data_IF_390007480848
#
_entry.id   IF_390007480848
#
_cell.length_a   1.000
_cell.length_b   1.000
_cell.length_c   1.000
_cell.angle_alpha   90.00
_cell.angle_beta   90.00
_cell.angle_gamma   90.00
#
_symmetry.space_group_name_H-M   'P 1'
#
loop_
_entity.id
_entity.type
_entity.pdbx_description
1 polymer ?
#
# COMPACT_ATOMS: atom_id res chain seq x y z
N UNK A 1 -5.80 -39.95 -18.17
CA UNK A 1 -6.66 -39.62 -17.35
C UNK A 1 -6.41 -38.55 -16.21
N UNK A 2 -5.34 -39.36 -15.49
CA UNK A 2 -4.78 -38.95 -14.07
C UNK A 2 -4.59 -37.02 -13.78
N UNK A 3 -3.53 -36.95 -14.74
CA UNK A 3 -3.31 -35.28 -15.03
C UNK A 3 -4.04 -34.21 -15.39
N UNK A 4 -5.50 -34.55 -16.26
CA UNK A 4 -6.29 -33.91 -16.31
C UNK A 4 -7.08 -33.65 -15.38
N UNK A 5 -6.97 -34.83 -14.19
CA UNK A 5 -7.92 -34.44 -12.96
C UNK A 5 -7.12 -33.76 -11.80
N UNK A 6 -5.56 -33.48 -12.31
CA UNK A 6 -4.74 -33.16 -11.24
C UNK A 6 -4.63 -31.85 -11.66
N UNK A 7 -5.01 -31.46 -12.74
CA UNK A 7 -4.53 -29.96 -13.08
C UNK A 7 -5.99 -28.90 -12.99
N UNK A 8 -7.12 -29.91 -13.00
CA UNK A 8 -8.41 -29.39 -12.63
C UNK A 8 -8.71 -28.82 -11.07
N UNK A 9 -7.94 -29.95 -10.18
CA UNK A 9 -8.00 -29.33 -8.59
C UNK A 9 -7.07 -28.82 -8.63
N UNK A 10 -6.18 -28.57 -8.99
CA UNK A 10 -4.92 -27.65 -9.11
C UNK A 10 -5.68 -25.82 -9.71
N UNK A 11 -6.26 -26.22 -10.79
CA UNK A 11 -6.90 -25.05 -11.20
C UNK A 11 -7.98 -24.53 -9.77
N UNK A 12 -8.64 -25.61 -9.35
CA UNK A 12 -9.86 -25.22 -8.36
C UNK A 12 -9.53 -25.13 -7.16
N UNK A 13 -8.45 -24.94 -6.81
CA UNK A 13 -7.49 -24.70 -5.50
C UNK A 13 -7.09 -23.48 -5.85
N UNK A 14 -6.67 -23.18 -6.81
CA UNK A 14 -5.93 -21.55 -7.14
C UNK A 14 -7.61 -20.91 -6.88
N UNK A 15 -8.68 -21.27 -7.88
CA UNK A 15 -9.58 -19.97 -7.63
C UNK A 15 -10.20 -20.38 -6.33
N UNK A 16 -10.63 -21.17 -5.45
CA UNK A 16 -10.54 -20.87 -3.85
C UNK A 16 -9.82 -20.13 -2.85
N UNK A 17 -8.19 -20.30 -3.38
CA UNK A 17 -7.30 -19.40 -2.71
C UNK A 17 -7.85 -17.79 -2.98
N UNK A 18 -7.96 -17.80 -4.66
CA UNK A 18 -8.81 -16.58 -5.03
C UNK A 18 -9.61 -15.82 -4.48
N UNK A 19 -11.15 -16.59 -3.73
CA UNK A 19 -11.66 -15.69 -3.55
C UNK A 19 -11.57 -15.45 -2.04
N UNK A 20 -10.43 -15.72 -1.23
CA UNK A 20 -10.53 -15.29 0.17
C UNK A 20 -9.42 -13.98 0.25
N UNK A 21 -8.88 -14.08 -0.58
CA UNK A 21 -7.78 -12.75 -0.65
C UNK A 21 -8.32 -11.63 -1.56
N UNK A 22 -9.44 -11.49 -2.02
CA UNK A 22 -10.56 -10.84 -2.78
C UNK A 22 -11.46 -10.29 -1.26
N UNK A 23 -11.81 -10.96 -1.12
CA UNK A 23 -12.72 -11.04 0.61
C UNK A 23 -12.14 -10.24 1.47
N UNK A 24 -10.88 -9.74 1.53
CA UNK A 24 -11.00 -9.18 3.00
C UNK A 24 -10.88 -7.68 2.85
N UNK A 25 -10.45 -7.43 1.74
CA UNK A 25 -10.82 -6.01 1.26
C UNK A 25 -11.51 -5.34 0.03
N UNK A 26 -12.07 -6.12 -0.56
CA UNK A 26 -13.26 -6.75 -1.39
C UNK A 26 -14.60 -6.55 -0.52
N UNK A 27 -15.14 -6.28 -0.43
CA UNK A 27 -16.66 -6.98 0.11
C UNK A 27 -17.08 -7.80 -0.02
N UNK A 28 -16.90 -9.39 -0.05
CA UNK A 28 -17.38 -10.41 -0.27
C UNK A 28 -19.25 -10.18 -0.23
N UNK A 29 -20.19 -10.32 -1.16
CA UNK A 29 -21.44 -10.14 -0.61
C UNK A 29 -21.63 -12.06 -1.02
N UNK A 30 -22.09 -12.54 -0.33
CA UNK A 30 -22.48 -14.48 -0.28
C UNK A 30 -23.47 -14.22 -1.77
N UNK A 31 -23.28 -15.33 -2.41
CA UNK A 31 -23.23 -15.77 -4.07
C UNK A 31 -24.88 -15.25 -3.72
N UNK A 32 -25.68 -14.84 -3.36
CA UNK A 32 -26.93 -14.83 -3.17
C UNK A 32 -27.71 -13.31 -3.42
N UNK A 33 -26.56 -12.03 -3.58
CA UNK A 33 -26.59 -10.52 -4.12
C UNK A 33 -25.48 -10.38 -5.01
N UNK A 34 -26.46 -9.81 -6.32
CA UNK A 34 -25.66 -9.42 -7.31
C UNK A 34 -24.82 -7.97 -7.14
N UNK A 35 -24.20 -7.65 -5.84
CA UNK A 35 -23.83 -6.46 -5.50
C UNK A 35 -22.38 -6.28 -6.17
N UNK A 36 -21.77 -5.18 -6.27
CA UNK A 36 -20.52 -4.99 -6.99
C UNK A 36 -19.46 -4.89 -5.58
N UNK A 37 -18.50 -5.36 -5.30
CA UNK A 37 -17.61 -5.48 -4.22
C UNK A 37 -17.32 -3.73 -4.06
N UNK A 38 -17.13 -3.28 -2.45
CA UNK A 38 -16.42 -2.27 -2.24
C UNK A 38 -15.35 -2.22 -1.80
N UNK A 39 -14.43 -1.38 -2.04
CA UNK A 39 -12.58 -1.78 -1.27
C UNK A 39 -12.55 -0.63 -0.16
N UNK A 40 -12.34 -1.04 0.92
CA UNK A 40 -12.29 -1.02 2.17
C UNK A 40 -11.33 0.72 2.29
N UNK A 41 -11.13 1.50 3.25
CA UNK A 41 -10.20 1.81 3.72
C UNK A 41 -9.23 1.53 4.12
N UNK A 42 -8.03 1.51 4.43
CA UNK A 42 -6.87 1.35 5.93
C UNK A 42 -6.32 1.82 6.61
N UNK A 43 -7.23 2.39 7.87
CA UNK A 43 -7.01 2.88 9.07
C UNK A 43 -6.63 2.50 10.25
N UNK A 44 -5.46 2.28 11.29
CA UNK A 44 -5.47 1.86 12.44
C UNK A 44 -5.08 0.28 12.58
N UNK A 45 -4.40 0.32 11.05
CA UNK A 45 -3.90 -1.35 11.06
C UNK A 45 -5.75 -1.99 10.56
N UNK A 46 -6.54 -1.35 10.03
CA UNK A 46 -7.75 -2.40 9.86
C UNK A 46 -8.40 -1.94 8.78
N UNK A 47 -9.31 -2.89 7.76
CA UNK A 47 -9.87 -2.44 6.36
C UNK A 47 -11.15 -2.26 7.07
N UNK A 48 -11.63 -0.90 7.06
CA UNK A 48 -12.59 -0.01 7.62
C UNK A 48 -13.62 0.15 6.38
N UNK A 49 -14.70 -0.27 6.23
CA UNK A 49 -15.81 -0.12 5.55
C UNK A 49 -16.30 1.70 5.33
N UNK A 50 -16.23 2.56 3.99
CA UNK A 50 -16.13 4.23 4.07
C UNK A 50 -17.95 4.03 4.65
N UNK A 51 -17.99 5.18 5.30
CA UNK A 51 -19.68 6.11 5.58
C UNK A 51 -20.06 6.95 4.41
N UNK A 52 -19.01 6.81 3.25
CA UNK A 52 -19.09 7.58 2.02
C UNK A 52 -20.34 7.06 1.16
N UNK A 53 -21.02 7.86 0.73
CA UNK A 53 -22.54 7.78 -0.43
C UNK A 53 -21.83 8.04 -1.28
N UNK A 54 -20.87 8.99 -1.62
CA UNK A 54 -20.23 8.94 -2.88
C UNK A 54 -19.26 7.58 -3.61
N UNK A 55 -19.07 6.91 -4.50
CA UNK A 55 -18.55 5.73 -4.79
C UNK A 55 -18.19 6.04 -6.47
N UNK A 56 -17.20 5.38 -6.43
CA UNK A 56 -16.56 5.79 -7.93
C UNK A 56 -16.35 3.88 -8.62
N UNK A 57 -17.06 3.40 -9.83
CA UNK A 57 -16.76 2.38 -10.17
C UNK A 57 -14.93 2.03 -10.40
N UNK A 58 -15.02 1.11 -10.37
CA UNK A 58 -13.64 0.06 -11.17
C UNK A 58 -13.82 -0.68 -12.43
N UNK A 59 -13.50 -0.49 -12.98
CA UNK A 59 -13.82 -0.78 -14.40
C UNK A 59 -12.93 -2.13 -15.06
N UNK A 60 -13.08 -2.85 -14.94
CA UNK A 60 -11.64 -3.76 -16.00
C UNK A 60 -11.67 -3.23 -17.21
N UNK A 61 -10.62 -2.74 -17.69
CA UNK A 61 -10.11 -1.97 -18.94
C UNK A 61 -10.62 -2.96 -20.23
N UNK A 62 -10.42 -4.17 -20.14
CA UNK A 62 -10.21 -5.34 -20.89
C UNK A 62 -11.60 -5.40 -21.80
N UNK A 63 -12.61 -5.52 -20.34
CA UNK A 63 -14.38 -5.68 -21.01
C UNK A 63 -15.36 -4.61 -20.60
N UNK A 64 -14.82 -3.48 -20.14
CA UNK A 64 -15.63 -2.65 -19.59
C UNK A 64 -16.54 -2.62 -18.27
N UNK A 65 -16.40 -3.97 -17.95
CA UNK A 65 -17.71 -4.23 -16.71
C UNK A 65 -17.05 -3.75 -15.29
N UNK A 66 -18.15 -3.82 -14.60
CA UNK A 66 -17.57 -2.80 -13.30
C UNK A 66 -16.94 -4.21 -12.14
N UNK A 67 -15.96 -3.98 -11.91
CA UNK A 67 -15.73 -5.11 -11.09
C UNK A 67 -15.54 -4.79 -9.54
N UNK A 68 -15.73 -3.50 -9.47
CA UNK A 68 -15.84 -3.01 -7.69
C UNK A 68 -15.97 -1.68 -7.63
N UNK A 69 -16.21 -0.76 -6.58
CA UNK A 69 -16.28 0.27 -6.23
C UNK A 69 -15.44 0.64 -5.06
N UNK A 70 -14.93 2.38 -5.04
CA UNK A 70 -13.63 2.91 -4.22
C UNK A 70 -14.94 4.03 -3.75
N UNK A 71 -14.94 3.85 -2.33
CA UNK A 71 -15.46 5.32 -1.63
C UNK A 71 -14.56 6.75 -2.13
N UNK A 72 -15.48 8.05 -2.26
CA UNK A 72 -14.89 9.28 -2.06
C UNK A 72 -14.95 9.10 -0.42
N UNK A 73 -13.28 9.50 0.21
CA UNK A 73 -13.83 9.58 1.61
C UNK A 73 -14.39 10.55 2.21
N UNK A 74 -14.76 10.52 3.01
CA UNK A 74 -15.17 11.71 3.75
C UNK A 74 -13.75 12.66 4.66
N UNK A 75 -14.08 13.88 4.61
CA UNK A 75 -13.32 14.16 6.01
C UNK A 75 -12.83 13.85 6.90
N UNK A 76 -14.31 13.62 7.22
CA UNK A 76 -14.04 12.82 9.27
C UNK A 76 -12.89 11.54 8.71
N UNK A 77 -13.14 10.60 7.88
CA UNK A 77 -12.31 9.46 7.46
C UNK A 77 -10.71 9.80 6.90
N UNK A 78 -10.38 11.08 6.24
CA UNK A 78 -9.31 11.43 6.38
C UNK A 78 -8.43 12.07 7.42
N UNK A 79 -9.43 12.72 8.24
CA UNK A 79 -8.99 13.58 9.04
C UNK A 79 -8.84 12.32 10.67
N UNK A 80 -9.65 10.81 10.73
CA UNK A 80 -9.01 10.01 11.53
C UNK A 80 -8.18 9.48 10.67
N UNK A 81 -7.64 9.16 9.83
CA UNK A 81 -6.67 8.52 9.01
C UNK A 81 -5.40 9.56 9.60
N UNK A 82 -4.88 10.56 9.59
CA UNK A 82 -4.23 11.48 10.00
C UNK A 82 -3.80 11.76 11.14
N UNK A 83 -4.97 11.33 12.20
CA UNK A 83 -4.91 11.15 13.48
C UNK A 83 -4.19 9.78 13.88
N UNK A 84 -4.83 8.66 13.23
CA UNK A 84 -3.91 7.79 13.82
C UNK A 84 -2.32 7.52 12.98
N UNK A 85 -2.08 8.33 11.82
CA UNK A 85 -0.49 8.73 11.49
C UNK A 85 0.21 9.57 12.67
N UNK A 86 -0.44 10.37 13.60
CA UNK A 86 -0.05 11.19 14.42
C UNK A 86 -0.05 10.51 15.60
N UNK A 87 -1.13 9.57 16.08
CA UNK A 87 -0.70 8.89 17.21
C UNK A 87 0.35 8.09 16.96
N UNK A 88 0.53 7.25 16.21
CA UNK A 88 1.57 6.13 15.81
C UNK A 88 2.97 6.46 15.80
N UNK A 89 3.15 8.40 15.14
CA UNK A 89 4.37 8.85 14.79
C UNK A 89 5.70 8.78 16.12
N UNK A 90 5.29 8.93 17.37
CA UNK A 90 6.07 9.51 18.34
C UNK A 90 6.70 7.87 18.78
N UNK A 91 5.94 7.08 18.95
CA UNK A 91 6.31 5.67 19.22
C UNK A 91 7.37 4.85 17.83
N UNK A 92 7.12 5.34 16.91
CA UNK A 92 7.59 4.55 15.56
C UNK A 92 8.73 5.22 15.18
N UNK A 93 8.73 6.67 15.30
CA UNK A 93 10.15 7.16 15.43
C UNK A 93 11.59 7.18 15.83
N UNK A 94 10.96 6.77 17.62
CA UNK A 94 11.73 6.14 18.80
C UNK A 94 12.24 4.64 18.57
N UNK A 95 11.26 3.77 17.90
CA UNK A 95 12.00 2.26 17.31
C UNK A 95 12.96 2.68 16.75
N UNK A 96 13.79 1.99 16.70
CA UNK A 96 15.55 1.90 16.93
C UNK A 96 15.94 1.59 14.90
N UNK A 97 16.89 1.79 14.04
CA UNK A 97 16.54 1.83 12.86
C UNK A 97 16.87 0.66 12.66
N UNK A 98 17.35 -0.47 13.03
CA UNK A 98 17.51 -2.06 13.41
C UNK A 98 15.96 -2.52 13.40
N UNK A 99 15.56 -2.26 14.12
CA UNK A 99 14.03 -2.69 14.66
C UNK A 99 13.18 -2.73 13.40
N UNK A 100 13.57 -1.11 12.70
CA UNK A 100 12.47 -0.69 11.66
C UNK A 100 13.11 -1.66 10.21
N UNK A 101 14.18 -1.41 10.35
CA UNK A 101 14.46 -2.51 9.14
C UNK A 101 14.46 -4.08 8.72
N UNK A 102 14.24 -4.38 10.43
CA UNK A 102 13.85 -6.03 10.65
C UNK A 102 12.03 -5.83 9.69
N UNK A 103 11.24 -4.95 9.89
CA UNK A 103 9.99 -4.81 9.16
C UNK A 103 9.97 -4.87 7.99
N UNK A 104 11.29 -4.10 7.40
CA UNK A 104 11.11 -4.34 5.88
C UNK A 104 11.64 -5.48 5.39
N UNK A 105 12.81 -5.61 6.28
CA UNK A 105 13.47 -7.13 5.49
C UNK A 105 12.24 -8.08 5.09
N UNK A 106 10.90 -8.41 6.73
CA UNK A 106 10.49 -9.76 6.45
C UNK A 106 8.88 -8.92 5.24
N UNK A 107 8.96 -7.80 5.01
CA UNK A 107 8.42 -7.33 4.49
C UNK A 107 8.59 -7.45 2.80
N UNK A 108 9.60 -7.30 2.31
CA UNK A 108 10.20 -7.68 1.05
C UNK A 108 9.70 -9.07 0.83
N UNK A 109 10.19 -10.14 1.41
CA UNK A 109 9.84 -11.11 1.64
C UNK A 109 8.25 -11.75 1.05
N UNK A 110 7.63 -11.24 2.08
CA UNK A 110 5.65 -11.24 1.76
C UNK A 110 5.89 -10.72 0.07
N UNK A 111 6.41 -9.65 -0.44
CA UNK A 111 5.70 -9.22 -1.83
C UNK A 111 6.60 -10.21 -2.48
N UNK A 112 7.69 -11.01 -2.25
CA UNK A 112 8.13 -11.95 -3.60
C UNK A 112 7.41 -12.87 -3.02
N UNK A 113 6.48 -13.75 -2.12
CA UNK A 113 6.03 -14.54 -1.99
C UNK A 113 4.69 -14.37 -2.93
N UNK A 114 4.06 -13.03 -2.68
CA UNK A 114 2.46 -12.82 -3.39
C UNK A 114 2.57 -12.11 -4.20
N UNK A 115 4.20 -11.53 -5.40
CA UNK A 115 4.23 -11.08 -6.64
C UNK A 115 3.30 -11.28 -7.63
N UNK A 116 2.74 -12.78 -7.43
CA UNK A 116 1.98 -12.71 -9.03
C UNK A 116 1.05 -12.38 -8.43
N UNK A 117 0.28 -12.51 -7.34
CA UNK A 117 -1.30 -12.38 -6.43
C UNK A 117 -1.11 -10.26 -6.71
N UNK A 118 -0.14 -10.08 -6.58
CA UNK A 118 -0.40 -8.32 -6.97
C UNK A 118 -0.52 -7.99 -8.60
N UNK A 119 0.29 -8.66 -9.33
CA UNK A 119 0.03 -8.51 -10.45
C UNK A 119 -0.90 -8.64 -11.25
N UNK A 120 -1.51 -9.99 -10.45
CA UNK A 120 -3.14 -10.13 -11.14
C UNK A 120 -3.98 -9.37 -10.68
N UNK A 121 -3.72 -8.49 -9.78
CA UNK A 121 -4.73 -7.50 -9.38
C UNK A 121 -4.66 -6.18 -10.21
N UNK A 122 -3.16 -5.79 -10.33
CA UNK A 122 -2.65 -5.11 -11.41
C UNK A 122 -3.25 -5.39 -12.85
N UNK A 123 -3.30 -6.44 -13.48
CA UNK A 123 -3.82 -6.74 -14.84
C UNK A 123 -5.57 -6.81 -14.72
N UNK A 124 -6.01 -6.88 -13.43
CA UNK A 124 -7.36 -7.01 -13.60
C UNK A 124 -7.73 -5.45 -13.22
N UNK A 125 -7.34 -4.49 -12.86
CA UNK A 125 -7.70 -2.86 -12.76
C UNK A 125 -7.06 -2.27 -13.31
N UNK A 126 -5.92 -2.39 -13.96
CA UNK A 126 -5.14 -1.53 -14.69
C UNK A 126 -5.26 -1.80 -16.24
N UNK A 127 -4.88 -3.10 -16.16
CA UNK A 127 -5.08 -3.67 -18.14
C UNK A 127 -3.83 -3.70 -18.71
N UNK A 128 -2.57 -3.91 -17.80
CA UNK A 128 -1.08 -3.85 -18.55
C UNK A 128 -1.17 -5.94 -18.08
N UNK A 129 -0.51 -6.36 -19.24
CA UNK A 129 -0.21 -7.50 -19.37
C UNK A 129 0.16 -7.86 -17.98
N UNK A 130 0.35 -9.39 -17.96
CA UNK A 130 0.38 -10.22 -16.48
C UNK A 130 2.36 -9.23 -16.52
N UNK A 131 3.10 -9.93 -17.61
CA UNK A 131 4.82 -9.45 -17.54
C UNK A 131 4.44 -8.44 -17.23
N UNK A 132 3.85 -7.71 -17.62
CA UNK A 132 4.32 -6.11 -17.23
C UNK A 132 4.09 -5.51 -15.60
N UNK A 133 2.92 -5.82 -15.27
CA UNK A 133 2.26 -6.34 -14.18
C UNK A 133 3.21 -6.60 -13.24
N UNK A 134 4.28 -7.89 -13.28
CA UNK A 134 5.53 -8.79 -12.72
C UNK A 134 6.57 -7.84 -12.73
N UNK A 135 6.49 -6.84 -13.62
CA UNK A 135 7.67 -5.74 -14.12
C UNK A 135 8.06 -4.52 -12.73
N UNK A 136 6.00 -3.95 -12.84
CA UNK A 136 5.81 -3.48 -12.03
C UNK A 136 6.28 -3.58 -10.53
N UNK A 137 5.12 -4.56 -9.66
CA UNK A 137 5.81 -4.97 -8.50
C UNK A 137 7.13 -5.20 -8.41
N UNK A 138 7.86 -5.79 -9.46
CA UNK A 138 9.63 -5.56 -8.90
C UNK A 138 10.30 -4.75 -8.84
N UNK A 139 9.73 -3.37 -9.52
CA UNK A 139 10.63 -2.04 -9.68
C UNK A 139 10.29 -1.64 -8.51
N UNK A 140 8.72 -1.82 -7.65
CA UNK A 140 8.45 -1.01 -6.56
C UNK A 140 9.25 -1.97 -5.05
N UNK A 141 9.63 -3.42 -5.74
CA UNK A 141 10.36 -4.47 -4.75
C UNK A 141 11.48 -3.87 -4.60
N UNK A 142 12.48 -3.67 -5.46
CA UNK A 142 14.01 -2.98 -5.51
C UNK A 142 14.07 -1.65 -4.82
N UNK A 143 12.99 -1.08 -4.48
CA UNK A 143 13.12 0.29 -3.81
C UNK A 143 13.22 -0.24 -1.74
N UNK A 144 11.72 -1.36 -1.95
CA UNK A 144 12.06 -1.63 -0.72
C UNK A 144 12.63 -2.76 -0.45
N UNK A 145 13.77 -3.54 -0.89
CA UNK A 145 15.38 -4.14 -0.97
C UNK A 145 16.39 -3.15 -0.46
N UNK A 146 16.35 -1.63 -1.25
CA UNK A 146 17.19 -0.07 -1.09
C UNK A 146 16.48 0.49 0.54
N UNK A 147 15.50 0.19 0.85
CA UNK A 147 15.03 0.73 2.31
C UNK A 147 15.46 -0.13 3.34
N UNK A 148 15.80 -1.73 2.71
CA UNK A 148 16.48 -2.20 3.98
C UNK A 148 17.74 -2.47 4.57
N UNK A 149 18.49 -1.12 3.40
CA UNK A 149 19.37 -0.51 3.46
C UNK A 149 19.79 0.81 4.42
N UNK A 150 18.82 1.11 5.39
CA UNK A 150 18.64 1.95 6.33
C UNK A 150 19.52 2.20 6.92
N UNK A 151 20.40 1.59 7.84
CA UNK A 151 21.41 1.73 8.58
C UNK A 151 22.18 2.45 8.05
N UNK A 152 23.04 2.08 6.72
CA UNK A 152 24.08 3.47 5.88
C UNK A 152 23.20 4.61 5.22
N UNK A 153 22.09 4.16 5.07
CA UNK A 153 21.20 6.17 4.57
C UNK A 153 21.11 7.09 5.72
N UNK A 154 21.18 6.34 7.05
CA UNK A 154 20.35 7.34 8.26
C UNK A 154 21.76 7.76 8.43
N UNK A 155 22.84 7.43 8.07
CA UNK A 155 23.86 8.31 8.55
C UNK A 155 24.01 9.90 8.50
N UNK A 156 24.29 10.12 9.86
CA UNK A 156 24.91 11.49 9.64
C UNK A 156 26.41 12.01 9.35
N UNK A 157 26.77 13.05 9.21
CA UNK A 157 28.15 13.14 8.90
C UNK A 157 28.90 14.03 9.90
N UNK A 158 30.36 13.95 10.32
CA UNK A 158 30.85 14.42 10.71
C UNK A 158 32.42 14.95 10.58
N UNK A 159 33.04 16.21 11.13
CA UNK A 159 33.60 16.91 10.69
C UNK A 159 34.39 17.35 11.81
N UNK A 160 35.58 17.10 12.23
CA UNK A 160 35.91 17.77 13.59
C UNK A 160 37.43 18.66 13.56
N UNK A 161 37.17 19.56 14.26
CA UNK A 161 37.87 20.57 14.32
C UNK A 161 38.18 21.95 13.13
N UNK A 162 36.58 22.19 12.62
CA UNK A 162 36.39 23.20 11.61
C UNK A 162 36.97 24.72 11.70
N UNK A 163 37.01 24.72 13.14
CA UNK A 163 37.99 25.82 14.19
C UNK A 163 38.27 25.53 15.38
N UNK A 164 38.87 26.05 15.99
CA UNK A 164 39.27 26.13 17.26
C UNK A 164 38.31 25.78 18.30
N UNK A 165 38.19 24.20 19.02
CA UNK A 165 37.26 23.72 19.87
C UNK A 165 36.05 23.95 19.82
N UNK A 166 36.02 23.41 17.99
CA UNK A 166 34.64 23.03 17.71
C UNK A 166 34.45 21.81 16.86
N UNK A 167 33.61 21.25 16.89
CA UNK A 167 33.27 19.82 16.00
C UNK A 167 31.96 20.06 15.48
N UNK A 168 31.33 19.59 14.13
CA UNK A 168 30.40 20.18 13.44
C UNK A 168 29.85 18.56 13.31
N UNK A 169 28.92 18.32 13.79
CA UNK A 169 27.89 16.77 13.63
C UNK A 169 26.69 17.34 12.82
N UNK A 170 25.83 16.30 12.11
CA UNK A 170 24.67 16.07 11.45
C UNK A 170 23.87 14.91 11.54
N UNK A 171 22.61 15.30 12.34
CA UNK A 171 21.49 13.99 12.15
C UNK A 171 20.49 13.82 10.89
N UNK A 172 20.59 13.00 10.46
CA UNK A 172 19.06 12.10 9.70
C UNK A 172 17.99 11.65 10.58
N UNK A 173 16.64 13.33 10.95
CA UNK A 173 15.63 12.51 11.90
C UNK A 173 14.45 12.36 10.76
N UNK A 174 13.59 11.66 11.56
CA UNK A 174 12.22 11.51 10.26
C UNK A 174 11.28 13.08 10.42
N UNK A 175 10.73 13.51 9.88
CA UNK A 175 9.73 14.68 9.40
C UNK A 175 8.21 14.61 10.07
N UNK A 176 8.01 12.92 9.81
CA UNK A 176 6.69 13.66 11.19
C UNK A 176 5.70 12.23 10.18
N UNK A 177 4.36 12.86 9.77
CA UNK A 177 3.31 12.49 8.94
C UNK A 177 3.32 13.03 7.44
N UNK A 178 3.93 11.72 6.73
CA UNK A 178 3.91 12.27 5.30
C UNK A 178 2.77 12.02 5.23
N UNK A 179 2.62 12.57 3.36
CA UNK A 179 1.55 11.95 2.73
C UNK A 179 1.85 11.40 0.94
N UNK A 180 1.17 10.65 0.60
CA UNK A 180 1.63 10.37 -1.08
C UNK A 180 0.01 10.04 -1.48
N UNK A 181 0.11 10.95 -2.95
CA UNK A 181 -0.82 10.18 -4.18
C UNK A 181 -0.26 10.15 -4.96
N UNK A 182 -0.38 8.38 -5.39
CA UNK A 182 -0.11 7.94 -6.69
C UNK A 182 -1.15 7.68 -7.46
N UNK A 183 -0.58 7.84 -8.82
CA UNK A 183 -1.33 7.73 -10.17
C UNK A 183 -1.73 6.37 -10.32
N UNK A 184 -1.99 6.40 -11.82
CA UNK A 184 -2.87 4.63 -12.16
C UNK A 184 -2.14 4.05 -13.11
N UNK A 185 -0.79 4.66 -13.36
CA UNK A 185 -0.09 4.03 -14.41
C UNK A 185 0.54 2.75 -13.72
N UNK A 186 1.39 2.92 -12.32
CA UNK A 186 1.94 1.70 -11.78
C UNK A 186 1.45 2.02 -10.72
N UNK A 187 0.59 0.84 -10.19
CA UNK A 187 -0.29 0.61 -9.18
C UNK A 187 0.28 0.06 -8.37
N UNK A 188 1.49 -0.53 -8.15
CA UNK A 188 2.57 -1.43 -7.18
C UNK A 188 3.73 -0.60 -6.94
N UNK A 189 4.80 -0.13 -8.14
CA UNK A 189 5.44 0.67 -8.19
C UNK A 189 5.47 1.89 -7.50
N UNK A 190 4.55 2.56 -7.85
CA UNK A 190 4.59 4.20 -7.02
C UNK A 190 4.10 4.16 -5.30
N UNK A 191 3.68 3.16 -5.12
CA UNK A 191 3.30 2.91 -4.20
C UNK A 191 4.29 2.93 -2.88
N UNK A 192 5.56 1.62 -3.48
CA UNK A 192 6.02 1.56 -2.74
C UNK A 192 7.63 2.40 -2.76
N UNK A 193 7.69 3.08 -3.55
CA UNK A 193 8.43 4.22 -4.24
C UNK A 193 8.65 5.25 -3.34
N UNK A 194 7.27 5.58 -2.24
CA UNK A 194 6.91 6.39 -1.30
C UNK A 194 7.02 5.45 0.43
N UNK A 195 5.80 5.47 0.49
CA UNK A 195 5.60 4.47 1.48
C UNK A 195 6.60 3.61 2.79
N UNK A 196 7.48 2.99 1.91
CA UNK A 196 8.54 1.56 2.19
C UNK A 196 9.59 2.73 2.62
N UNK A 197 9.94 3.73 1.87
CA UNK A 197 11.21 4.48 2.50
C UNK A 197 11.04 5.80 3.57
N UNK A 198 9.81 6.41 3.21
CA UNK A 198 9.27 7.21 4.42
C UNK A 198 9.26 6.41 5.83
N UNK A 199 8.64 5.34 5.62
CA UNK A 199 8.25 4.68 7.21
C UNK A 199 9.96 4.21 7.74
N UNK A 200 11.00 3.04 6.83
CA UNK A 200 11.98 2.96 7.17
C UNK A 200 12.97 4.02 8.00
N UNK A 201 13.20 5.24 7.38
CA UNK A 201 13.22 6.37 8.36
C UNK A 201 12.63 6.86 9.45
N UNK A 202 11.69 6.23 9.83
CA UNK A 202 10.37 6.44 11.16
C UNK A 202 9.75 7.69 10.93
N UNK A 203 9.02 7.65 9.34
CA UNK A 203 7.36 8.44 9.41
C UNK A 203 6.70 7.93 9.47
N UNK A 204 5.73 8.17 9.68
CA UNK A 204 4.44 7.42 9.22
C UNK A 204 4.02 7.69 8.00
N UNK A 205 2.56 7.26 7.67
CA UNK A 205 2.68 7.55 6.28
C UNK A 205 1.05 7.55 5.72
N UNK A 206 0.05 8.60 5.06
CA UNK A 206 -1.11 8.57 4.54
C UNK A 206 -0.96 8.12 3.30
N UNK A 207 -1.42 7.39 2.25
CA UNK A 207 -0.93 7.30 0.92
C UNK A 207 -2.68 7.08 0.59
N UNK A 208 -2.58 7.93 -0.67
CA UNK A 208 -4.01 7.93 -1.43
C UNK A 208 -3.64 7.07 -2.98
N UNK A 209 -3.84 5.89 -3.32
CA UNK A 209 -3.76 5.29 -4.25
C UNK A 209 -5.04 6.33 -5.58
N UNK A 210 -4.82 5.61 -6.88
CA UNK A 210 -5.56 6.11 -7.14
C UNK A 210 -6.50 5.31 -7.43
N UNK A 211 -7.97 5.81 -7.48
CA UNK A 211 -9.48 5.18 -7.34
C UNK A 211 -9.60 4.48 -8.76
N UNK A 212 -8.81 4.13 -9.46
CA UNK A 212 -9.04 3.49 -10.87
C UNK A 212 -8.20 1.94 -10.19
N UNK A 213 -7.35 1.70 -9.77
CA UNK A 213 -6.58 0.94 -9.51
C UNK A 213 -6.32 0.51 -7.95
N UNK A 214 -7.04 0.37 -7.18
CA UNK A 214 -6.40 0.75 -5.53
C UNK A 214 -5.83 -0.68 -5.23
N UNK A 215 -6.10 -1.94 -5.51
CA UNK A 215 -6.13 -3.31 -5.19
C UNK A 215 -4.46 -4.14 -5.03
N UNK A 216 -4.08 -3.26 -5.38
CA UNK A 216 -2.40 -3.34 -5.25
C UNK A 216 -1.82 -2.92 -4.04
N UNK A 217 -2.59 -1.56 -4.39
CA UNK A 217 -1.74 -0.66 -2.59
C UNK A 217 -2.20 -1.44 -1.65
N UNK A 218 -3.96 -2.02 -1.79
CA UNK A 218 -4.74 -2.66 -0.63
C UNK A 218 -3.77 -3.85 -0.01
N UNK A 219 -3.55 -4.46 -1.48
CA UNK A 219 -2.86 -5.85 -0.66
C UNK A 219 -1.58 -5.55 -0.17
N UNK A 220 -0.64 -4.56 -0.37
CA UNK A 220 0.53 -3.97 -0.05
C UNK A 220 0.52 -3.59 1.43
N UNK A 221 -0.59 -2.36 1.76
CA UNK A 221 -0.81 -2.92 3.04
C UNK A 221 -0.97 -4.06 3.92
N UNK A 222 -1.90 -5.16 3.55
CA UNK A 222 -2.12 -5.91 4.40
C UNK A 222 -0.57 -6.99 4.54
N UNK A 223 0.16 -6.93 3.54
CA UNK A 223 1.39 -7.71 3.78
C UNK A 223 2.29 -6.41 4.50
N UNK A 224 2.76 -5.36 4.70
CA UNK A 224 2.68 -4.48 5.92
C UNK A 224 2.57 -4.54 6.99
N UNK A 225 1.03 -5.08 7.17
CA UNK A 225 1.00 -5.42 8.32
C UNK A 225 1.45 -6.81 9.05
N UNK A 226 1.46 -7.66 8.32
CA UNK A 226 1.89 -9.12 8.20
C UNK A 226 3.33 -9.05 8.47
N UNK A 227 3.94 -8.31 8.31
CA UNK A 227 5.24 -7.90 8.54
C UNK A 227 5.25 -7.52 9.72
N UNK A 228 4.81 -7.11 10.57
CA UNK A 228 4.69 -6.55 12.05
C UNK A 228 4.99 -5.12 12.30
N UNK A 229 4.75 -4.34 10.57
CA UNK A 229 4.53 -2.59 11.11
C UNK A 229 3.31 -2.53 11.78
N UNK A 230 3.78 -1.49 13.03
CA UNK A 230 2.52 -0.76 14.30
C UNK A 230 1.09 -0.63 13.12
N UNK A 231 0.82 -0.23 13.78
CA UNK A 231 -0.70 0.39 13.52
C UNK A 231 -0.59 1.44 13.65
N UNK A 232 -1.21 2.28 12.52
CA UNK A 232 -1.34 3.69 12.05
C UNK A 232 0.02 4.22 11.73
N UNK A 233 1.40 3.41 11.45
CA UNK A 233 2.02 4.09 10.58
C UNK A 233 1.94 3.72 9.29
N UNK A 234 0.99 3.10 8.62
CA UNK A 234 0.36 2.90 7.59
C UNK A 234 -0.68 3.76 7.27
N UNK A 235 -1.72 4.39 6.47
CA UNK A 235 -3.30 4.45 6.54
C UNK A 235 -3.27 4.78 5.01
N UNK A 236 -4.37 4.12 4.87
CA UNK A 236 -4.84 4.39 2.74
C UNK A 236 -6.32 5.00 2.91
N UNK A 237 -6.51 5.71 2.37
CA UNK A 237 -7.60 6.31 1.67
C UNK A 237 -7.64 6.86 0.67
N UNK A 238 -9.32 6.78 -0.75
CA UNK A 238 -9.76 6.35 -1.44
C UNK A 238 -10.19 8.13 -1.90
N UNK A 239 -10.07 8.56 -2.89
CA UNK A 239 -11.35 9.56 -3.58
C UNK A 239 -10.70 10.36 -4.90
N UNK A 240 -11.49 11.34 -5.61
CA UNK A 240 -10.84 11.66 -6.62
C UNK A 240 -11.00 13.27 -6.17
N UNK A 241 -10.00 14.31 -7.06
CA UNK A 241 -10.30 15.93 -6.80
C UNK A 241 -11.58 16.07 -6.50
N UNK A 242 -11.82 17.33 -5.97
CA UNK A 242 -13.31 17.92 -5.79
C UNK A 242 -13.15 18.33 -6.66
N UNK A 243 -13.68 18.01 -7.92
CA UNK A 243 -14.49 18.89 -8.90
C UNK A 243 -15.29 20.37 -8.08
N UNK A 244 -14.09 21.31 -7.40
CA UNK A 244 -14.91 22.53 -7.42
C UNK A 244 -15.63 23.13 -8.73
N UNK A 245 -16.28 22.78 -8.80
CA UNK A 245 -17.03 23.95 -9.94
C UNK A 245 -16.93 25.29 -9.62
N UNK A 246 -15.93 25.60 -10.91
CA UNK A 246 -15.24 27.33 -10.26
C UNK A 246 -16.70 27.92 -10.82
N UNK A 247 -17.47 28.38 -9.86
CA UNK A 247 -18.20 29.37 -10.76
C UNK A 247 -17.54 30.59 -10.91
N UNK A 248 -17.59 30.53 -12.13
CA UNK A 248 -17.11 32.10 -13.07
C UNK A 248 -17.83 33.59 -12.32
#
# INVERSE_FOLDING_TARGET
>A
MAAVVLAAAVRARILQVSSKVNSIWYSASSFSSSSVPTVKLFIDGKFVESKSDKWIDIHNPATNEVIGRVPQATKAEMDAAVASCKRAFPAWADTSVLSRQQVLLRYQQLIKENLKEIARLITLEQGKTLADAEGDVFRGLQVVEHACSVTSLMLGETMPSITKDMDLYSYRLPLGVCAGIAPFNFPAMIPLWMFPMAMVCGNTFLMKPSERVPGATMLLAKLLQDSGAPVGTLNIIHGQHEDEKIEA
#
